data_IF_497667837847
#
_entry.id   IF_497667837847
#
_cell.length_a   1.000
_cell.length_b   1.000
_cell.length_c   1.000
_cell.angle_alpha   90.00
_cell.angle_beta   90.00
_cell.angle_gamma   90.00
#
_symmetry.space_group_name_H-M   'P 1'
#
loop_
_entity.id
_entity.type
_entity.pdbx_description
1 polymer ?
#
# COMPACT_ATOMS: atom_id res chain seq x y z
N UNK A 1 -14.90 6.08 -12.82
CA UNK A 1 -13.70 5.35 -12.58
C UNK A 1 -13.72 5.06 -10.55
N UNK A 2 -13.69 4.29 -9.80
CA UNK A 2 -14.44 3.81 -8.62
C UNK A 2 -12.71 4.22 -8.20
N UNK A 3 -12.48 5.41 -7.52
CA UNK A 3 -11.01 5.26 -6.28
C UNK A 3 -11.56 4.32 -5.46
N UNK A 4 -10.09 3.54 -4.91
CA UNK A 4 -10.20 2.52 -4.03
C UNK A 4 -10.40 3.34 -2.84
N UNK A 5 -11.60 3.31 -1.77
CA UNK A 5 -11.41 4.37 -0.52
C UNK A 5 -10.66 3.94 0.35
N UNK A 6 -8.91 3.93 0.71
CA UNK A 6 -8.44 3.67 1.70
C UNK A 6 -8.34 3.70 3.04
N UNK A 7 -9.28 3.97 4.24
CA UNK A 7 -8.88 4.72 5.90
C UNK A 7 -7.60 4.77 5.89
N UNK A 8 -6.87 5.87 6.12
CA UNK A 8 -5.82 5.89 6.16
C UNK A 8 -5.89 7.08 7.69
N UNK A 9 -6.81 7.19 8.14
CA UNK A 9 -6.89 8.09 9.57
C UNK A 9 -6.02 7.30 10.28
N UNK A 10 -5.78 6.08 10.83
CA UNK A 10 -5.05 5.78 11.59
C UNK A 10 -3.34 4.89 11.10
N UNK A 11 -2.79 5.86 10.09
CA UNK A 11 -1.88 5.55 9.13
C UNK A 11 -0.53 6.58 10.29
N UNK A 12 0.54 6.04 9.81
CA UNK A 12 1.87 7.02 10.75
C UNK A 12 2.17 8.25 9.60
N UNK A 13 2.70 9.30 10.38
CA UNK A 13 3.25 9.96 9.42
C UNK A 13 4.41 10.06 8.40
N UNK A 14 5.28 9.15 8.76
CA UNK A 14 6.09 8.09 8.07
C UNK A 14 5.35 7.10 6.79
N UNK A 15 4.53 6.16 7.04
CA UNK A 15 4.02 5.54 5.96
C UNK A 15 2.99 6.82 4.47
N UNK A 16 2.39 7.95 5.46
CA UNK A 16 1.82 8.56 5.07
C UNK A 16 2.50 9.31 3.47
N UNK A 17 3.62 9.79 3.83
CA UNK A 17 4.47 10.63 3.46
C UNK A 17 5.23 9.49 1.99
N UNK A 18 5.56 8.41 2.38
CA UNK A 18 6.04 7.61 1.75
C UNK A 18 5.51 7.19 0.63
N UNK A 19 3.90 7.09 1.00
CA UNK A 19 2.70 6.67 0.11
C UNK A 19 2.16 7.83 -0.66
N UNK A 20 2.02 8.86 0.01
CA UNK A 20 0.88 10.02 -0.54
C UNK A 20 1.93 11.14 -1.50
N UNK A 21 3.03 11.02 -1.11
CA UNK A 21 4.10 12.61 -1.26
C UNK A 21 4.04 12.17 -3.09
N UNK A 22 4.50 12.74 -4.07
CA UNK A 22 4.73 12.61 -5.40
C UNK A 22 6.02 12.16 -5.27
N UNK A 23 6.93 12.76 -4.61
CA UNK A 23 8.28 11.95 -4.14
C UNK A 23 8.52 10.75 -3.15
N UNK A 24 7.19 10.39 -2.59
CA UNK A 24 7.22 9.26 -1.94
C UNK A 24 8.12 7.81 -2.43
N UNK A 25 8.73 7.17 -1.73
CA UNK A 25 9.15 6.23 -2.46
C UNK A 25 8.41 4.50 -2.13
N UNK A 26 7.03 4.64 -2.09
CA UNK A 26 5.78 3.86 -2.39
C UNK A 26 4.23 4.38 -2.88
N UNK A 27 5.01 6.07 -3.71
CA UNK A 27 3.62 6.46 -4.81
C UNK A 27 3.38 5.74 -5.47
N UNK A 28 3.95 4.31 -6.44
CA UNK A 28 3.51 4.25 -7.72
C UNK A 28 2.88 3.01 -6.80
N UNK A 29 3.03 2.18 -5.90
CA UNK A 29 2.44 1.14 -5.02
C UNK A 29 0.93 2.35 -4.84
N UNK A 30 1.08 3.08 -4.57
CA UNK A 30 -0.56 3.88 -4.35
C UNK A 30 -1.14 4.18 -5.06
N UNK A 31 -0.29 4.64 -6.47
CA UNK A 31 -1.28 4.83 -7.86
C UNK A 31 -1.46 3.33 -8.15
N UNK A 32 -1.28 2.47 -8.06
CA UNK A 32 -1.48 1.24 -8.44
C UNK A 32 -2.57 0.10 -7.79
N UNK A 33 -2.66 0.99 -6.26
CA UNK A 33 -3.85 0.45 -5.78
C UNK A 33 -5.31 1.02 -5.76
N UNK A 34 -5.28 2.53 -6.95
CA UNK A 34 -6.39 3.60 -7.36
C UNK A 34 -6.32 2.93 -8.48
N UNK A 35 -5.93 2.59 -9.50
CA UNK A 35 -5.80 1.80 -10.80
C UNK A 35 -6.82 0.63 -10.88
N UNK A 36 -6.19 -0.20 -10.26
CA UNK A 36 -6.29 -2.04 -10.14
C UNK A 36 -7.11 -2.02 -9.00
N UNK A 37 -8.81 -2.79 -9.56
CA UNK A 37 -9.60 -2.55 -8.73
C UNK A 37 -9.82 -3.85 -7.68
N UNK A 38 -8.57 -4.91 -8.53
CA UNK A 38 -8.07 -6.24 -7.68
C UNK A 38 -7.06 -5.84 -6.55
N UNK A 39 -6.77 -5.12 -6.58
CA UNK A 39 -6.07 -4.42 -5.02
C UNK A 39 -6.48 -3.41 -4.63
N UNK A 40 -6.60 -4.39 -2.70
CA UNK A 40 -7.10 -3.54 -2.16
C UNK A 40 -6.38 -3.66 -0.70
N UNK A 41 -6.24 -2.38 0.08
CA UNK A 41 -5.69 -2.45 1.00
C UNK A 41 -6.05 -1.85 2.78
N UNK A 42 -5.76 -1.94 3.58
CA UNK A 42 -6.25 -1.53 5.09
C UNK A 42 -5.43 -1.50 5.47
N UNK A 43 -5.42 -0.07 6.85
CA UNK A 43 -4.65 0.21 7.19
C UNK A 43 -4.76 -0.54 8.84
N UNK A 44 -3.77 -1.51 9.20
CA UNK A 44 -3.63 -1.78 10.34
C UNK A 44 -2.93 -2.13 11.43
N UNK A 45 -2.25 -2.01 12.44
CA UNK A 45 -1.66 -1.49 13.15
C UNK A 45 -0.22 -0.52 12.81
N UNK A 46 -0.92 0.32 12.22
CA UNK A 46 -0.16 1.57 11.28
C UNK A 46 0.96 1.20 10.25
N UNK A 47 0.21 0.24 10.41
CA UNK A 47 1.19 -0.55 8.65
C UNK A 47 0.07 -0.98 7.45
N UNK A 48 0.25 -0.58 6.03
CA UNK A 48 -0.81 -0.84 5.53
C UNK A 48 -0.67 -2.06 4.40
N UNK A 49 -1.46 -3.03 4.68
CA UNK A 49 -1.45 -4.21 4.58
C UNK A 49 -2.81 -4.06 2.96
N UNK A 50 -1.88 -4.68 1.62
CA UNK A 50 -1.98 -5.17 0.41
C UNK A 50 -2.62 -6.30 0.20
N UNK A 51 -3.94 -6.20 -0.88
CA UNK A 51 -4.23 -7.92 -0.96
C UNK A 51 -4.43 -7.54 -2.72
N UNK A 52 -4.08 -8.76 -2.96
CA UNK A 52 -4.73 -9.11 -4.51
C UNK A 52 -6.03 -10.19 -4.53
N UNK A 53 -7.25 -9.89 -4.97
CA UNK A 53 -8.17 -10.92 -5.12
C UNK A 53 -8.30 -10.92 -3.32
N UNK A 54 -8.80 -10.67 -2.96
CA UNK A 54 -8.69 -11.04 -1.29
C UNK A 54 -7.71 -11.97 -0.77
N UNK A 55 -6.02 -11.94 -1.36
CA UNK A 55 -5.50 -12.41 -0.89
C UNK A 55 -3.89 -11.43 -0.36
N UNK A 56 -3.46 -11.70 1.01
CA UNK A 56 -2.45 -10.83 1.10
C UNK A 56 -0.97 -11.01 0.59
N UNK A 57 -0.39 -10.14 0.15
CA UNK A 57 0.61 -9.98 -1.07
C UNK A 57 1.44 -8.58 0.17
N UNK A 58 1.85 -8.04 0.26
CA UNK A 58 2.46 -6.87 0.76
C UNK A 58 2.22 -6.71 1.79
N UNK A 59 3.19 -5.24 2.71
CA UNK A 59 2.86 -5.12 3.96
C UNK A 59 3.49 -3.86 3.76
N UNK A 60 3.46 -2.45 4.06
CA UNK A 60 3.82 -1.29 3.79
C UNK A 60 4.39 -0.79 5.28
N UNK A 61 5.50 -0.67 6.01
CA UNK A 61 5.44 -0.39 7.33
C UNK A 61 6.30 1.28 6.91
N UNK A 62 6.07 1.82 8.04
CA UNK A 62 6.85 3.35 8.22
C UNK A 62 8.14 3.16 8.13
N UNK A 63 8.73 2.79 9.32
CA UNK A 63 10.31 3.28 9.57
C UNK A 63 10.75 1.82 9.27
N UNK A 64 10.18 0.31 9.11
CA UNK A 64 11.26 -1.09 8.61
C UNK A 64 10.78 -0.97 7.44
N UNK A 65 11.90 -1.79 6.69
CA UNK A 65 11.42 -2.59 5.55
C UNK A 65 10.42 -3.10 5.33
N UNK A 66 9.72 -2.78 3.57
CA UNK A 66 8.40 -3.73 3.68
C UNK A 66 8.59 -5.30 3.73
N UNK A 67 7.40 -5.79 3.44
CA UNK A 67 7.03 -7.05 4.17
C UNK A 67 6.23 -8.12 3.10
N UNK A 68 7.15 -8.78 1.75
CA UNK A 68 6.40 -9.70 0.97
C UNK A 68 5.88 -10.38 1.38
N UNK A 69 4.50 -10.98 1.63
CA UNK A 69 4.08 -12.24 2.08
C UNK A 69 4.14 -12.98 0.96
N UNK A 70 3.91 -12.80 -0.58
CA UNK A 70 3.14 -13.21 -1.46
C UNK A 70 3.81 -12.57 -2.93
N UNK A 71 4.85 -13.36 -3.83
CA UNK A 71 5.38 -12.66 -4.97
C UNK A 71 4.33 -12.22 -5.71
N UNK A 72 4.05 -10.93 -6.05
CA UNK A 72 3.01 -10.16 -6.90
C UNK A 72 3.56 -9.33 -7.80
N UNK A 73 2.97 -8.97 -8.73
CA UNK A 73 3.00 -7.65 -9.31
C UNK A 73 3.52 -6.24 -8.59
N UNK A 74 3.16 -6.25 -8.10
CA UNK A 74 2.98 -4.88 -7.14
C UNK A 74 3.86 -4.88 -6.15
N UNK A 75 4.92 -6.09 -6.03
CA UNK A 75 6.42 -6.01 -5.22
C UNK A 75 7.35 -5.53 -6.50
N UNK A 76 7.31 -5.82 -7.77
CA UNK A 76 8.55 -4.51 -8.64
C UNK A 76 8.30 -3.58 -8.37
N UNK A 77 7.43 -2.75 -7.56
CA UNK A 77 7.41 -1.46 -7.63
C UNK A 77 7.78 -0.73 -6.12
N UNK A 78 8.80 -1.79 -5.44
CA UNK A 78 9.49 -1.41 -4.20
C UNK A 78 10.61 -0.76 -4.31
#
# INVERSE_FOLDING_TARGET
MMKTNIDITNMCSHLQHKLMDDDGVYHQIWQAIQDNPELTAVVRSRQLHIYRNGKKVLILKGKAEPQIIREDPVCGLL
#
